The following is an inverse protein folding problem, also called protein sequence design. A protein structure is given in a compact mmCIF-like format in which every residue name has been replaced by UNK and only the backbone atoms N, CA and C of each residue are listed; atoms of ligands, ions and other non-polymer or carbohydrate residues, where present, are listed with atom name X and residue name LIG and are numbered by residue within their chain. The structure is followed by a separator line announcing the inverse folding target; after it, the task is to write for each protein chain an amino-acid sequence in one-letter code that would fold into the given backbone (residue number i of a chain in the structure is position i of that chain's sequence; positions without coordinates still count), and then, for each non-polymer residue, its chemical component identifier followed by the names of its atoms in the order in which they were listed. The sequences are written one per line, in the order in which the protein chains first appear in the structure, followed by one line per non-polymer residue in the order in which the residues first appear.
data_IF_653829443343
#
_entry.id   IF_653829443343
#
_cell.length_a   1.000
_cell.length_b   1.000
_cell.length_c   1.000
_cell.angle_alpha   90.00
_cell.angle_beta   90.00
_cell.angle_gamma   90.00
#
_symmetry.space_group_name_H-M   'P 1'
#
loop_
_entity.id
_entity.type
_entity.pdbx_description
1 polymer ?
#
# COMPACT_ATOMS: atom_id res chain seq x y z
N UNK A 1 19.22 10.45 -1.44
CA UNK A 1 20.17 11.01 -0.29
C UNK A 1 20.47 9.63 0.77
N UNK A 2 21.68 9.84 1.14
CA UNK A 2 22.17 8.50 2.31
C UNK A 2 21.17 8.36 3.47
N UNK A 3 20.32 9.97 3.30
CA UNK A 3 19.92 9.51 4.96
C UNK A 3 18.17 9.37 4.52
N UNK A 4 18.18 8.97 3.35
CA UNK A 4 16.56 8.07 2.82
C UNK A 4 16.79 6.93 2.96
N UNK A 5 18.33 5.97 3.21
CA UNK A 5 18.33 4.70 2.93
C UNK A 5 18.87 3.68 4.24
N UNK A 6 18.89 4.85 5.45
CA UNK A 6 19.26 4.91 6.67
C UNK A 6 18.34 3.85 7.81
N UNK A 7 17.23 3.52 7.18
CA UNK A 7 16.05 2.01 7.68
C UNK A 7 16.40 1.28 6.42
N UNK A 8 17.40 1.07 5.34
CA UNK A 8 17.31 -0.19 4.75
C UNK A 8 17.89 -0.94 5.28
N UNK A 9 17.79 -2.56 5.57
CA UNK A 9 18.62 -3.51 6.51
C UNK A 9 17.72 -4.68 5.26
N UNK A 10 19.47 -5.09 4.29
CA UNK A 10 20.65 -4.90 4.12
C UNK A 10 20.66 -3.55 3.42
N UNK A 11 21.77 -2.85 3.79
CA UNK A 11 21.65 -0.99 3.23
C UNK A 11 21.56 -1.36 1.52
N UNK A 12 21.02 -0.70 0.85
CA UNK A 12 21.00 -0.80 -0.83
C UNK A 12 21.06 0.79 -1.25
N UNK A 13 22.25 0.80 -2.07
CA UNK A 13 22.10 1.94 -3.30
C UNK A 13 21.13 1.84 -4.19
N UNK A 14 21.44 3.18 -4.36
CA UNK A 14 20.24 2.99 -5.81
C UNK A 14 21.06 1.67 -7.13
N UNK A 15 21.98 1.91 -7.48
CA UNK A 15 22.69 0.76 -8.40
C UNK A 15 22.28 -0.74 -7.88
N UNK A 16 21.92 -1.18 -6.73
CA UNK A 16 21.43 -2.46 -6.37
C UNK A 16 19.74 -2.63 -6.26
N UNK A 17 18.88 -1.85 -6.49
CA UNK A 17 17.66 -1.77 -6.76
C UNK A 17 17.23 -2.56 -8.51
N UNK A 18 16.56 -3.05 -7.66
CA UNK A 18 15.70 -3.70 -9.37
C UNK A 18 14.39 -3.14 -9.29
N UNK A 19 14.62 -1.93 -10.86
CA UNK A 19 13.32 -1.38 -10.76
C UNK A 19 14.11 0.25 -9.82
N UNK A 20 12.38 1.01 -9.74
CA UNK A 20 12.58 2.04 -8.87
C UNK A 20 12.19 1.84 -7.37
N UNK A 21 13.08 2.28 -6.79
CA UNK A 21 12.75 2.77 -5.05
C UNK A 21 11.32 2.86 -4.77
N UNK A 22 10.67 1.90 -4.03
CA UNK A 22 9.60 1.90 -3.77
C UNK A 22 9.33 2.95 -2.21
N UNK A 23 10.09 3.31 -1.55
CA UNK A 23 9.78 3.84 -0.15
C UNK A 23 9.16 5.50 -0.38
N UNK A 24 9.07 5.75 -1.46
CA UNK A 24 8.54 7.29 -2.29
C UNK A 24 7.30 7.11 -3.18
N UNK A 25 7.33 5.96 -3.53
CA UNK A 25 6.59 5.99 -5.05
C UNK A 25 4.73 6.48 -4.39
N UNK A 26 4.50 6.87 -3.47
CA UNK A 26 3.25 7.21 -3.16
C UNK A 26 2.52 8.13 -3.97
N UNK A 27 1.66 8.67 -4.65
CA UNK A 27 0.98 9.79 -5.32
C UNK A 27 2.43 10.11 -6.34
N UNK A 28 3.09 9.66 -6.88
CA UNK A 28 4.39 9.09 -8.09
C UNK A 28 3.49 9.17 -9.01
N UNK A 29 2.63 7.77 -9.12
CA UNK A 29 1.91 7.43 -10.13
C UNK A 29 0.37 7.16 -10.14
N UNK A 30 -0.70 7.45 -10.81
CA UNK A 30 -1.79 7.32 -10.85
C UNK A 30 -1.75 6.16 -10.19
N UNK A 31 -3.71 5.83 -9.79
CA UNK A 31 -4.06 4.16 -9.48
C UNK A 31 -4.28 3.58 -10.90
N UNK A 32 -4.59 4.20 -12.19
CA UNK A 32 -4.71 3.46 -13.60
C UNK A 32 -3.12 2.92 -14.19
N UNK A 33 -2.04 3.98 -13.75
CA UNK A 33 -1.07 3.74 -14.26
C UNK A 33 -0.33 2.25 -13.15
N UNK A 34 -0.95 2.29 -11.97
CA UNK A 34 0.02 0.89 -10.69
C UNK A 34 -1.19 -0.31 -11.47
N UNK A 35 -3.00 -0.08 -11.55
CA UNK A 35 -3.25 -1.18 -12.01
C UNK A 35 -2.68 -1.48 -13.61
N UNK A 36 -2.84 -0.77 -14.59
CA UNK A 36 -2.37 -1.24 -15.88
C UNK A 36 -0.35 -1.95 -15.61
N UNK A 37 0.14 -1.40 -15.16
CA UNK A 37 1.59 -2.25 -14.42
C UNK A 37 1.39 -3.24 -13.64
N UNK A 38 0.50 -3.42 -12.97
CA UNK A 38 0.16 -5.06 -12.57
C UNK A 38 -0.15 -5.80 -13.04
N UNK A 39 -1.20 -4.97 -14.37
CA UNK A 39 -2.10 -6.48 -14.87
C UNK A 39 -0.95 -6.47 -16.39
N UNK A 40 -0.27 -5.77 -16.98
CA UNK A 40 0.73 -6.34 -17.81
C UNK A 40 2.31 -5.29 -17.64
N UNK A 41 2.93 -5.20 -17.24
CA UNK A 41 4.27 -4.22 -16.90
C UNK A 41 4.73 -3.98 -18.71
N UNK A 42 4.58 -4.71 -19.55
CA UNK A 42 5.24 -4.32 -20.92
C UNK A 42 4.46 -3.34 -21.71
N UNK A 43 3.02 -3.52 -21.25
CA UNK A 43 2.59 -1.99 -21.91
C UNK A 43 2.70 -0.87 -21.10
N UNK A 44 3.40 -1.01 -20.54
CA UNK A 44 4.23 0.47 -19.96
C UNK A 44 5.50 0.42 -20.20
N UNK A 45 6.33 -0.38 -20.45
CA UNK A 45 7.29 -0.51 -19.82
C UNK A 45 8.02 -2.24 -21.21
N UNK A 46 8.23 -1.85 -22.26
CA UNK A 46 8.32 -3.07 -23.82
C UNK A 46 9.46 -3.84 -22.97
N UNK A 47 10.47 -3.33 -22.36
CA UNK A 47 11.56 -4.39 -21.95
C UNK A 47 11.48 -4.40 -20.56
N UNK A 48 10.22 -4.93 -20.06
CA UNK A 48 10.59 -4.55 -18.39
C UNK A 48 10.23 -6.51 -18.26
N UNK A 49 11.21 -6.88 -16.85
CA UNK A 49 11.49 -7.64 -16.91
C UNK A 49 10.44 -8.16 -15.32
N UNK A 50 9.82 -7.34 -15.45
CA UNK A 50 8.47 -7.74 -14.03
C UNK A 50 7.60 -8.74 -14.83
N UNK A 51 7.27 -9.92 -13.56
CA UNK A 51 6.30 -10.70 -14.62
C UNK A 51 4.85 -9.89 -14.65
N UNK A 52 3.64 -10.18 -14.96
CA UNK A 52 2.05 -9.96 -14.69
C UNK A 52 2.14 -10.69 -13.49
N UNK A 53 0.78 -9.60 -13.00
CA UNK A 53 0.52 -9.57 -11.46
C UNK A 53 -1.19 -9.91 -11.84
N UNK A 54 -1.55 -10.00 -13.03
CA UNK A 54 -2.94 -10.39 -13.26
C UNK A 54 -3.88 -10.68 -12.57
N UNK A 55 -3.36 -11.92 -12.16
CA UNK A 55 -4.36 -12.32 -10.97
C UNK A 55 -4.82 -11.83 -9.63
N UNK A 56 -4.24 -11.12 -9.35
CA UNK A 56 -4.14 -10.05 -7.97
C UNK A 56 -6.17 -9.20 -8.56
N UNK A 57 -6.47 -9.14 -9.04
CA UNK A 57 -7.26 -8.22 -9.57
C UNK A 57 -8.80 -9.21 -9.58
N UNK A 58 -8.31 -10.54 -9.82
CA UNK A 58 -9.39 -11.20 -9.37
C UNK A 58 -9.83 -11.91 -8.19
N UNK A 59 -8.85 -12.09 -7.56
CA UNK A 59 -8.68 -12.58 -5.68
C UNK A 59 -9.23 -11.05 -4.75
N UNK A 60 -9.79 -12.12 -4.07
CA UNK A 60 -10.71 -11.49 -3.07
C UNK A 60 -10.08 -11.52 -1.78
N UNK A 61 -9.63 -10.28 -0.92
CA UNK A 61 -8.93 -10.16 0.05
C UNK A 61 -10.85 -9.87 1.36
N UNK A 62 -10.14 -10.74 2.59
CA UNK A 62 -10.93 -10.89 3.37
C UNK A 62 -10.09 -9.58 4.40
N UNK A 63 -11.25 -8.40 4.25
CA UNK A 63 -10.32 -7.63 5.66
C UNK A 63 -10.99 -7.76 6.84
N UNK A 64 -12.00 -9.20 7.43
CA UNK A 64 -12.09 -9.20 8.46
C UNK A 64 -10.76 -9.41 9.64
N UNK A 65 -9.46 -9.92 9.45
CA UNK A 65 -8.46 -9.90 9.88
C UNK A 65 -7.44 -8.53 10.28
N UNK A 66 -8.12 -7.87 9.63
CA UNK A 66 -7.68 -6.44 9.60
C UNK A 66 -7.31 -5.70 11.01
N UNK A 67 -8.19 -5.53 11.61
CA UNK A 67 -8.13 -5.34 13.38
C UNK A 67 -7.21 -6.27 14.06
N UNK A 68 -6.76 -7.42 13.98
CA UNK A 68 -6.18 -8.13 14.96
C UNK A 68 -5.13 -7.92 14.57
N UNK A 69 -4.46 -7.79 12.99
CA UNK A 69 -3.16 -7.29 12.25
C UNK A 69 -2.87 -6.24 12.97
N UNK A 70 -3.73 -5.22 13.00
CA UNK A 70 -3.48 -3.70 13.63
C UNK A 70 -3.30 -3.72 15.23
N UNK A 71 -3.87 -4.59 15.44
CA UNK A 71 -3.75 -4.89 17.59
C UNK A 71 -2.00 -5.24 17.33
N UNK A 72 -1.93 -6.66 16.80
CA UNK A 72 -0.23 -7.13 16.58
C UNK A 72 1.01 -6.06 16.49
N UNK A 73 0.56 -5.29 15.62
CA UNK A 73 0.81 -4.26 15.40
C UNK A 73 1.26 -3.27 16.28
N UNK A 74 0.15 -2.82 16.87
CA UNK A 74 0.44 -1.68 18.14
C UNK A 74 1.20 -2.53 19.39
N UNK A 75 1.35 -3.98 20.01
CA UNK A 75 2.01 -4.52 20.26
C UNK A 75 3.64 -4.20 20.44
N UNK A 76 3.74 -4.08 18.77
CA UNK A 76 5.24 -3.82 18.83
C UNK A 76 6.00 -2.37 18.57
N UNK A 77 5.24 -1.38 19.06
CA UNK A 77 5.42 -0.18 18.81
C UNK A 77 4.75 1.20 17.53
N UNK A 78 4.00 0.07 17.06
CA UNK A 78 2.97 1.02 15.72
C UNK A 78 2.04 1.83 16.69
N UNK A 79 2.21 3.17 16.11
CA UNK A 79 0.87 3.93 17.51
C UNK A 79 -0.78 4.49 16.75
N UNK A 80 -1.04 3.01 16.64
CA UNK A 80 -2.58 3.07 16.11
C UNK A 80 -3.45 3.29 17.43
N UNK A 81 -4.62 4.00 17.30
CA UNK A 81 -5.50 3.84 18.12
C UNK A 81 -6.52 3.19 18.23
N UNK A 82 -6.93 2.96 19.54
CA UNK A 82 -8.33 2.01 19.80
C UNK A 82 -9.34 1.84 18.57
N UNK A 83 -9.48 3.63 18.32
CA UNK A 83 -10.75 3.92 17.41
C UNK A 83 -10.51 3.37 15.71
N UNK A 84 -8.87 3.38 15.52
CA UNK A 84 -8.37 3.28 13.83
C UNK A 84 -8.87 1.49 13.92
N UNK A 85 -8.45 0.78 14.83
CA UNK A 85 -8.37 -0.39 15.22
C UNK A 85 -9.90 -1.01 15.13
N UNK A 86 -11.06 -0.23 15.76
CA UNK A 86 -12.15 -0.72 15.63
C UNK A 86 -12.85 -0.51 14.37
N UNK A 87 -12.19 0.78 13.72
CA UNK A 87 -12.88 0.77 12.40
C UNK A 87 -12.32 0.58 11.30
N UNK A 88 -11.23 -0.44 11.44
CA UNK A 88 -10.39 -0.77 10.37
C UNK A 88 -10.58 -1.55 9.03
N UNK A 89 -11.63 -2.05 9.43
CA UNK A 89 -12.25 -3.21 8.41
C UNK A 89 -13.39 -1.98 7.56
N UNK A 90 -14.01 -0.88 8.15
CA UNK A 90 -14.97 -0.26 7.85
C UNK A 90 -14.00 0.89 6.26
N UNK A 91 -12.95 1.30 7.50
CA UNK A 91 -12.32 1.91 6.23
C UNK A 91 -11.07 1.42 5.02
N UNK A 92 -11.04 -0.11 5.62
CA UNK A 92 -10.57 -0.97 4.22
C UNK A 92 -11.41 -0.56 2.89
N UNK A 93 -12.31 -1.34 3.24
CA UNK A 93 -13.57 -1.29 2.24
C UNK A 93 -13.79 0.26 1.94
N UNK A 94 -13.72 1.48 2.52
CA UNK A 94 -13.86 2.33 2.21
C UNK A 94 -12.73 2.90 0.82
N UNK A 95 -11.39 2.39 1.57
CA UNK A 95 -10.23 2.47 0.35
C UNK A 95 -10.01 1.98 -0.69
N UNK A 96 -10.89 0.48 -0.61
CA UNK A 96 -11.04 -0.27 -1.91
C UNK A 96 -12.31 0.42 -2.49
N UNK A 97 -13.27 0.73 -2.73
CA UNK A 97 -14.16 0.97 -3.49
C UNK A 97 -13.84 2.60 -3.96
N UNK A 98 -13.13 3.44 -3.10
CA UNK A 98 -12.44 4.84 -3.72
C UNK A 98 -11.43 4.72 -5.01
N UNK A 99 -10.69 3.48 -4.73
CA UNK A 99 -9.92 3.24 -5.58
C UNK A 99 -10.55 3.09 -6.64
N UNK A 100 -11.34 1.55 -6.57
CA UNK A 100 -12.02 1.07 -7.32
C UNK A 100 -12.86 2.07 -8.34
N UNK A 101 -13.45 3.11 -7.77
CA UNK A 101 -14.78 4.05 -8.66
C UNK A 101 -13.83 4.37 -9.32
N UNK A 102 -12.72 5.02 -8.75
CA UNK A 102 -11.36 5.60 -9.94
C UNK A 102 -11.09 4.96 -10.86
N UNK A 103 -10.41 3.56 -10.55
CA UNK A 103 -10.48 3.11 -11.78
C UNK A 103 -11.32 2.89 -12.74
N UNK A 104 -12.64 2.81 -12.47
CA UNK A 104 -13.67 2.87 -13.25
C UNK A 104 -14.13 3.82 -14.03
N UNK A 105 -14.21 4.93 -13.80
CA UNK A 105 -13.98 6.30 -14.12
C UNK A 105 -12.79 6.61 -15.23
N UNK A 106 -11.59 6.68 -14.66
CA UNK A 106 -10.44 6.74 -15.75
C UNK A 106 -10.36 6.05 -16.41
N UNK A 107 -9.86 4.56 -16.21
CA UNK A 107 -9.55 3.66 -17.18
C UNK A 107 -10.81 2.46 -17.70
N UNK A 108 -11.82 2.92 -17.43
CA UNK A 108 -12.67 2.42 -17.78
C UNK A 108 -12.77 0.68 -17.31
N UNK A 109 -12.40 0.52 -15.68
CA UNK A 109 -12.16 -0.91 -15.56
C UNK A 109 -13.77 -1.26 -15.22
N UNK A 110 -14.05 -2.76 -15.73
CA UNK A 110 -15.47 -3.35 -14.51
C UNK A 110 -15.70 -3.61 -13.76
N UNK A 111 -16.08 -3.27 -13.15
CA UNK A 111 -16.07 -3.52 -11.60
C UNK A 111 -17.13 -5.03 -11.11
N UNK A 112 -16.35 -5.94 -10.46
CA UNK A 112 -17.14 -6.58 -9.45
C UNK A 112 -17.57 -7.00 -7.87
N UNK A 113 -18.02 -7.62 -7.45
CA UNK A 113 -18.65 -7.80 -6.16
C UNK A 113 -17.66 -9.08 -5.96
N UNK A 114 -17.55 -9.42 -4.52
CA UNK A 114 -16.12 -10.54 -4.02
C UNK A 114 -16.84 -12.05 -4.60
N UNK A 115 -18.14 -12.25 -4.85
CA UNK A 115 -19.03 -13.18 -4.86
C UNK A 115 -19.61 -13.42 -6.52
N UNK A 116 -19.53 -12.45 -7.40
CA UNK A 116 -19.41 -12.71 -8.82
C UNK A 116 -18.68 -12.46 -9.67
N UNK A 117 -17.12 -13.00 -8.94
CA UNK A 117 -16.34 -13.52 -10.20
C UNK A 117 -16.40 -14.18 -11.72
N UNK A 118 -16.80 -13.69 -12.64
CA UNK A 118 -17.01 -14.12 -13.33
C UNK A 118 -15.79 -12.97 -14.65
N UNK A 119 -14.83 -13.73 -15.08
CA UNK A 119 -13.58 -12.92 -16.03
C UNK A 119 -13.76 -12.59 -16.95
N UNK A 120 -14.73 -12.91 -17.35
CA UNK A 120 -15.16 -12.19 -19.38
C UNK A 120 -16.58 -11.32 -18.48
N UNK A 121 -17.12 -10.84 -17.66
CA UNK A 121 -17.43 -10.06 -17.65
C UNK A 121 -16.99 -8.79 -16.20
N UNK A 122 -15.58 -8.95 -16.06
CA UNK A 122 -15.12 -8.35 -14.94
C UNK A 122 -13.49 -8.08 -15.24
N UNK A 123 -13.11 -6.53 -14.99
CA UNK A 123 -11.55 -6.58 -14.36
C UNK A 123 -11.10 -6.51 -13.57
N UNK A 124 -11.37 -6.53 -12.56
CA UNK A 124 -11.05 -6.00 -11.05
C UNK A 124 -12.30 -6.38 -10.07
N UNK A 125 -12.34 -6.41 -9.39
CA UNK A 125 -13.20 -6.93 -7.91
C UNK A 125 -12.57 -5.91 -6.79
N UNK A 126 -13.71 -5.23 -6.20
CA UNK A 126 -13.45 -4.53 -5.45
C UNK A 126 -12.87 -4.66 -4.27
N UNK A 127 -12.87 -5.15 -3.61
CA UNK A 127 -12.13 -5.52 -2.56
C UNK A 127 -10.81 -7.29 -2.68
N UNK A 128 -9.92 -6.82 -3.79
CA UNK A 128 -9.35 -7.47 -4.38
C UNK A 128 -7.55 -6.93 -3.72
N UNK A 129 -6.80 -8.24 -4.09
CA UNK A 129 -5.37 -8.12 -3.84
C UNK A 129 -4.99 -6.82 -4.29
N UNK A 130 -5.64 -6.97 -5.78
CA UNK A 130 -4.86 -5.83 -6.20
C UNK A 130 -5.16 -4.26 -5.87
N UNK A 131 -6.78 -4.16 -5.65
CA UNK A 131 -6.85 -2.83 -5.38
C UNK A 131 -5.96 -2.47 -3.69
N UNK A 132 -5.34 -3.37 -3.07
CA UNK A 132 -4.65 -3.38 -1.62
C UNK A 132 -3.50 -3.42 -1.95
N UNK A 133 -3.03 -3.44 -3.05
CA UNK A 133 -1.40 -3.15 -2.92
C UNK A 133 -1.60 -2.22 -3.59
N UNK A 134 -2.62 -1.35 -4.45
CA UNK A 134 -2.42 0.09 -4.76
C UNK A 134 -2.64 0.98 -3.92
N UNK A 135 -3.28 0.95 -2.86
CA UNK A 135 -3.47 1.39 -1.69
C UNK A 135 -2.13 1.45 -0.37
N UNK A 136 -1.56 0.53 -0.97
CA UNK A 136 -0.38 0.40 -0.33
C UNK A 136 0.69 1.32 -0.92
N UNK A 137 1.29 1.09 -1.92
CA UNK A 137 2.24 1.68 -3.23
C UNK A 137 1.59 3.42 -2.81
N UNK A 138 0.32 3.43 -3.21
CA UNK A 138 0.01 5.07 -2.77
C UNK A 138 0.00 5.54 -1.14
N UNK A 139 0.34 5.01 -0.70
CA UNK A 139 0.84 5.35 0.89
C UNK A 139 2.60 5.46 1.09
N UNK A 140 3.03 5.20 0.25
CA UNK A 140 4.79 4.90 0.37
C UNK A 140 4.70 6.19 0.57
N UNK A 141 6.09 6.71 1.39
CA UNK A 141 6.62 7.65 1.81
C UNK A 141 5.70 9.12 1.36
N UNK A 142 4.33 8.76 1.81
CA UNK A 142 3.32 9.58 2.17
C UNK A 142 3.16 9.98 4.04
N UNK A 143 3.48 11.30 4.51
CA UNK A 143 2.70 11.17 5.38
C UNK A 143 1.44 11.74 5.72
N UNK A 144 0.50 11.02 6.21
CA UNK A 144 -1.07 11.26 6.21
C UNK A 144 -1.22 12.64 6.84
N UNK A 145 -2.11 13.09 6.48
CA UNK A 145 -2.78 14.47 6.77
C UNK A 145 -3.69 14.65 8.12
N UNK A 146 -3.67 13.66 8.65
CA UNK A 146 -4.70 12.87 10.00
C UNK A 146 -3.84 12.81 11.21
N UNK A 147 -2.76 13.44 10.81
CA UNK A 147 -1.54 13.11 11.87
C UNK A 147 -1.37 11.58 12.67
N UNK A 148 -1.67 11.02 12.02
CA UNK A 148 -1.42 9.36 12.36
C UNK A 148 0.07 8.97 12.70
N UNK A 149 1.06 10.12 12.18
CA UNK A 149 2.33 9.85 12.74
C UNK A 149 2.59 11.02 13.17
N UNK A 150 1.98 11.38 14.40
CA UNK A 150 3.32 12.22 15.32
C UNK A 150 4.35 11.55 15.94
N UNK A 151 5.17 11.73 15.10
CA UNK A 151 6.70 10.98 15.65
C UNK A 151 6.48 11.33 17.12
N UNK A 152 7.20 10.60 17.70
CA UNK A 152 7.18 10.54 19.48
C UNK A 152 8.62 11.98 19.61
N UNK A 153 8.03 12.74 19.87
CA UNK A 153 8.73 14.15 20.33
C UNK A 153 9.72 13.49 20.44
N UNK A 154 11.27 14.52 19.63
CA UNK A 154 12.39 14.06 19.77
C UNK A 154 13.19 13.77 20.92
N UNK A 155 12.39 13.94 22.18
CA UNK A 155 12.84 13.92 23.73
C UNK A 155 12.82 12.67 24.28
N UNK A 156 11.71 12.15 23.50
CA UNK A 156 11.72 10.11 23.82
C UNK A 156 13.22 9.71 23.78
N UNK A 157 13.83 9.89 22.65
CA UNK A 157 14.70 9.47 22.34
C UNK A 157 16.24 9.42 22.91
N UNK A 158 15.87 10.77 23.67
CA UNK A 158 17.57 11.50 24.44
C UNK A 158 17.41 10.70 25.73
N UNK A 159 16.10 10.43 26.12
CA UNK A 159 16.02 10.05 27.39
C UNK A 159 16.48 8.46 28.11
N UNK A 160 17.05 7.47 26.82
CA UNK A 160 17.54 6.33 26.88
C UNK A 160 18.92 6.19 26.50
N UNK A 161 19.50 7.21 26.20
CA UNK A 161 21.17 7.37 26.23
C UNK A 161 21.74 7.46 27.41
N UNK A 162 21.43 7.06 28.43
CA UNK A 162 22.72 6.94 29.69
C UNK A 162 24.10 6.37 29.49
N UNK A 163 24.61 7.26 28.55
CA UNK A 163 26.10 7.78 28.92
C UNK A 163 26.25 8.75 30.02
N UNK A 164 26.48 8.54 31.22
CA UNK A 164 27.23 9.50 31.57
C UNK A 164 28.71 9.64 31.92
N UNK A 165 29.35 10.54 31.52
CA UNK A 165 30.58 11.04 31.34
C UNK A 165 31.71 9.83 32.33
#
# INVERSE_FOLDING_TARGET
SPDDSIFDHPFQWGSRRIGPDLARVGGKYSHTWHFRHMMNPREISAESNMPPFAHLAGEALDFGDTAAKMRALRTVGVPYTAEQIQRSEQSAHAQAQEIADFLAREAGTRLCPADELDPETCDLVVDSRMTAVIAYLQRLGQIPADGMYDAPASDAVAANTGVTP
#
